data_IF_938148235245
#
_entry.id   IF_938148235245
#
_cell.length_a   1.000
_cell.length_b   1.000
_cell.length_c   1.000
_cell.angle_alpha   90.00
_cell.angle_beta   90.00
_cell.angle_gamma   90.00
#
_symmetry.space_group_name_H-M   'P 1'
#
loop_
_entity.id
_entity.type
_entity.pdbx_description
1 polymer ?
#
# COMPACT_ATOMS: atom_id res chain seq x y z
N UNK A 1 -23.97 3.87 15.93
CA UNK A 1 -22.88 3.42 15.01
C UNK A 1 -21.52 4.07 15.65
N UNK A 2 -19.98 3.16 15.49
CA UNK A 2 -19.07 4.25 15.81
C UNK A 2 -18.60 4.45 14.80
N UNK A 3 -18.12 5.39 14.28
CA UNK A 3 -17.14 6.05 13.65
C UNK A 3 -15.83 6.15 13.80
N UNK A 4 -15.11 5.36 12.29
CA UNK A 4 -13.98 5.73 12.42
C UNK A 4 -12.67 6.42 11.46
N UNK A 5 -12.14 7.05 11.96
CA UNK A 5 -11.38 8.05 10.51
C UNK A 5 -10.46 7.16 10.08
N UNK A 6 -10.07 7.16 8.95
CA UNK A 6 -9.33 5.99 8.15
C UNK A 6 -7.77 7.38 7.33
N UNK A 7 -6.88 6.79 7.51
CA UNK A 7 -5.89 7.94 7.38
C UNK A 7 -4.87 7.76 5.94
N UNK A 8 -5.09 6.13 6.30
CA UNK A 8 -3.75 4.81 5.27
C UNK A 8 -3.96 5.58 3.24
N UNK A 9 -3.42 5.32 2.58
CA UNK A 9 -3.18 5.67 1.32
C UNK A 9 -4.16 4.77 0.53
N UNK A 10 -4.31 4.94 -0.39
CA UNK A 10 -5.53 4.23 -1.18
C UNK A 10 -3.88 2.73 -1.78
N UNK A 11 -4.81 1.78 -2.40
CA UNK A 11 -5.72 0.79 -2.15
C UNK A 11 -5.99 0.98 -0.76
N UNK A 12 -5.13 1.10 0.41
CA UNK A 12 -5.57 0.22 1.55
C UNK A 12 -6.59 0.87 2.35
N UNK A 13 -7.15 2.25 1.84
CA UNK A 13 -7.62 3.12 2.80
C UNK A 13 -9.15 2.07 2.10
N UNK A 14 -9.20 1.90 1.06
CA UNK A 14 -10.82 1.67 0.31
C UNK A 14 -11.11 -0.08 1.07
N UNK A 15 -9.95 -0.74 0.91
CA UNK A 15 -9.92 -2.23 1.37
C UNK A 15 -10.38 -1.77 3.20
N UNK A 16 -9.41 -1.23 4.01
CA UNK A 16 -9.70 -1.03 5.49
C UNK A 16 -11.29 -0.64 5.61
N UNK A 17 -12.09 0.52 4.82
CA UNK A 17 -13.45 0.90 4.90
C UNK A 17 -14.25 -0.37 4.55
N UNK A 18 -14.00 -0.93 3.53
CA UNK A 18 -15.00 -2.34 3.47
C UNK A 18 -14.96 -3.12 4.55
N UNK A 19 -13.76 -3.47 5.46
CA UNK A 19 -13.51 -4.56 6.58
C UNK A 19 -14.28 -3.79 7.87
N UNK A 20 -14.50 -2.26 7.78
CA UNK A 20 -14.71 -1.87 8.60
C UNK A 20 -16.35 -1.55 8.92
N UNK A 21 -17.00 -1.38 7.31
CA UNK A 21 -18.57 -1.79 7.08
C UNK A 21 -18.81 -3.08 7.54
N UNK A 22 -18.00 -3.71 7.03
CA UNK A 22 -18.81 -5.57 7.34
C UNK A 22 -18.70 -5.89 8.77
N UNK A 23 -17.66 -5.37 9.66
CA UNK A 23 -17.59 -5.54 11.33
C UNK A 23 -18.80 -4.38 11.58
N UNK A 24 -19.33 -3.35 10.88
CA UNK A 24 -20.70 -2.60 12.05
C UNK A 24 -20.21 -0.98 11.96
N UNK A 25 -19.06 -0.90 11.68
CA UNK A 25 -18.86 0.20 11.98
C UNK A 25 -18.86 1.55 11.07
N UNK A 26 -18.84 2.94 10.98
CA UNK A 26 -18.88 3.73 9.77
C UNK A 26 -17.42 4.03 9.46
N UNK A 27 -16.61 3.82 8.32
CA UNK A 27 -15.86 4.50 8.33
C UNK A 27 -15.79 6.22 7.40
N UNK A 28 -14.76 6.66 7.65
CA UNK A 28 -14.28 8.14 7.51
C UNK A 28 -13.16 7.75 6.52
N UNK A 29 -13.25 7.99 5.37
CA UNK A 29 -11.88 8.31 4.52
C UNK A 29 -11.37 9.53 4.49
N UNK A 30 -9.93 9.46 4.46
CA UNK A 30 -9.32 11.38 4.93
C UNK A 30 -8.18 10.31 4.43
N UNK A 31 -7.86 10.05 3.31
CA UNK A 31 -6.60 9.71 3.19
C UNK A 31 -5.18 10.90 3.07
N UNK A 32 -4.04 10.62 4.05
CA UNK A 32 -3.32 12.03 4.66
C UNK A 32 -1.87 11.62 3.90
N UNK A 33 -1.85 10.04 3.38
CA UNK A 33 -0.21 10.32 2.43
C UNK A 33 -0.50 9.83 1.32
N UNK A 34 0.08 9.32 0.23
CA UNK A 34 -0.03 8.88 -1.31
C UNK A 34 1.49 7.97 -1.20
N UNK A 35 1.20 7.22 -2.10
CA UNK A 35 2.28 5.91 -2.40
C UNK A 35 2.76 6.53 -3.93
N UNK A 36 4.01 7.17 -4.25
CA UNK A 36 4.44 7.29 -5.15
C UNK A 36 5.42 6.64 -6.02
N UNK A 37 5.24 5.95 -7.39
CA UNK A 37 6.11 5.65 -7.74
C UNK A 37 7.92 6.26 -8.02
N UNK A 38 8.83 6.07 -7.16
CA UNK A 38 10.33 6.49 -8.16
C UNK A 38 10.66 5.89 -8.81
N UNK A 39 11.44 6.69 -9.79
CA UNK A 39 12.72 5.48 -10.72
C UNK A 39 13.17 4.96 -9.97
N UNK A 40 13.17 3.48 -10.46
CA UNK A 40 13.87 2.55 -9.83
C UNK A 40 15.61 1.81 -10.88
N UNK A 41 16.61 2.70 -10.49
CA UNK A 41 17.96 2.32 -11.28
C UNK A 41 18.10 1.11 -11.91
N UNK A 42 18.21 0.97 -12.91
CA UNK A 42 18.94 -0.59 -13.40
C UNK A 42 20.06 -1.12 -12.77
N UNK A 43 20.20 -2.43 -12.24
CA UNK A 43 21.38 -2.77 -11.14
C UNK A 43 21.19 -2.49 -9.59
N UNK A 44 20.17 -2.05 -9.25
CA UNK A 44 19.47 -1.84 -7.93
C UNK A 44 19.61 -3.77 -7.36
N UNK A 45 19.51 -4.67 -7.75
CA UNK A 45 19.40 -5.85 -7.22
C UNK A 45 21.27 -6.67 -7.99
N UNK A 46 22.08 -6.61 -6.73
CA UNK A 46 23.57 -7.10 -7.32
C UNK A 46 22.90 -8.60 -7.83
N UNK A 47 24.04 -8.66 -8.88
CA UNK A 47 24.16 -9.62 -10.02
C UNK A 47 24.58 -11.14 -8.77
N UNK A 48 24.85 -11.11 -7.92
CA UNK A 48 25.41 -12.13 -7.00
C UNK A 48 23.98 -11.80 -5.71
N UNK A 49 23.12 -11.79 -5.89
CA UNK A 49 21.86 -12.01 -4.86
C UNK A 49 20.74 -13.05 -4.94
N UNK A 50 20.94 -14.00 -4.13
CA UNK A 50 20.83 -14.87 -4.28
C UNK A 50 18.99 -14.91 -3.63
N UNK A 51 18.47 -14.13 -2.96
CA UNK A 51 17.08 -13.59 -2.67
C UNK A 51 17.00 -12.08 -2.69
N UNK A 52 15.88 -12.04 -2.56
CA UNK A 52 14.73 -10.02 -2.62
C UNK A 52 14.07 -10.18 -1.70
N UNK A 53 14.33 -9.30 -0.23
CA UNK A 53 13.16 -9.18 0.75
C UNK A 53 12.69 -7.91 0.30
N UNK A 54 10.82 -8.77 0.35
CA UNK A 54 9.90 -7.10 -0.35
C UNK A 54 9.15 -6.96 1.08
N UNK A 55 9.36 -5.49 1.79
CA UNK A 55 8.67 -5.60 2.94
C UNK A 55 7.67 -4.72 2.85
N UNK A 56 6.67 -4.65 1.68
CA UNK A 56 5.61 -3.81 1.22
C UNK A 56 5.14 -4.26 0.14
N UNK A 57 3.75 -4.35 -0.05
CA UNK A 57 3.21 -4.88 -1.00
C UNK A 57 2.79 -3.81 -2.23
N UNK A 58 3.51 -2.15 -2.21
CA UNK A 58 3.76 -1.32 -2.45
C UNK A 58 4.70 -1.42 -3.13
N UNK A 59 6.06 -2.36 -2.83
CA UNK A 59 6.66 -2.38 -3.67
C UNK A 59 6.62 -3.24 -4.86
N UNK A 60 6.30 -4.39 -5.22
CA UNK A 60 5.45 -5.06 -6.07
C UNK A 60 4.53 -4.13 -6.89
N UNK A 61 3.81 -3.36 -6.43
CA UNK A 61 3.08 -2.53 -7.18
C UNK A 61 3.47 -1.28 -8.19
N UNK A 62 4.78 -1.46 -7.71
CA UNK A 62 5.06 -0.32 -8.46
C UNK A 62 6.74 -0.87 -9.49
N UNK A 63 6.87 -1.85 -9.17
CA UNK A 63 7.68 -2.82 -9.50
C UNK A 63 7.46 -2.33 -11.50
N UNK A 64 8.80 -1.92 -11.98
CA UNK A 64 8.46 -1.84 -13.65
C UNK A 64 7.79 -3.11 -13.95
N UNK A 65 7.30 -3.23 -15.17
CA UNK A 65 7.07 -4.22 -15.91
C UNK A 65 8.49 -5.05 -16.50
N UNK A 66 8.55 -6.31 -16.62
CA UNK A 66 9.75 -7.10 -17.45
C UNK A 66 9.92 -6.97 -18.60
#
# INVERSE_FOLDING_TARGET
MLRVLVTRPEPGASRTAHRLEEAGFQPVLLPLTETKALPAAAGLIPDGAVAVAVTSANAMRHAPEE
#
